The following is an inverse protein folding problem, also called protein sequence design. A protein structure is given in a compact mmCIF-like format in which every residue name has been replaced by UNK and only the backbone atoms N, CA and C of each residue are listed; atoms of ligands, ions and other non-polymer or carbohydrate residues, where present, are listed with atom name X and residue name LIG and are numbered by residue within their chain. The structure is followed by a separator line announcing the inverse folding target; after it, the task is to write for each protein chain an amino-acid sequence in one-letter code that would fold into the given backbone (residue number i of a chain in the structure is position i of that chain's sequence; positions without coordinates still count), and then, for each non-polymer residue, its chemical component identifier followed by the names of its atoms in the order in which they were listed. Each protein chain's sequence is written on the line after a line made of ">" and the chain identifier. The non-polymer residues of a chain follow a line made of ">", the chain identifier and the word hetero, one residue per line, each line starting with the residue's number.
data_IF_152851065855
#
_entry.id   IF_152851065855
#
_cell.length_a   1.000
_cell.length_b   1.000
_cell.length_c   1.000
_cell.angle_alpha   90.00
_cell.angle_beta   90.00
_cell.angle_gamma   90.00
#
_symmetry.space_group_name_H-M   'P 1'
#
loop_
_entity.id
_entity.type
_entity.pdbx_description
1 polymer ?
#
# COMPACT_ATOMS: atom_id res chain seq x y z
N UNK A 1 9.34 3.10 -6.92
CA UNK A 1 10.89 2.80 -7.11
C UNK A 1 10.91 3.85 -8.59
N UNK A 2 10.62 4.12 -9.47
CA UNK A 2 10.67 5.32 -10.30
C UNK A 2 10.64 6.54 -10.32
N UNK A 3 10.60 6.77 -9.40
CA UNK A 3 10.24 8.22 -8.44
C UNK A 3 11.48 8.57 -7.74
N UNK A 4 11.95 7.60 -6.99
CA UNK A 4 13.15 8.00 -6.67
C UNK A 4 14.96 8.02 -7.67
N UNK A 5 14.56 6.95 -8.74
CA UNK A 5 15.39 6.80 -10.28
C UNK A 5 15.31 8.40 -10.60
N UNK A 6 13.75 8.69 -10.54
CA UNK A 6 13.95 10.28 -11.16
C UNK A 6 14.58 11.24 -10.48
N UNK A 7 14.04 11.10 -9.05
CA UNK A 7 15.08 11.85 -7.76
C UNK A 7 16.47 12.23 -8.08
N UNK A 8 17.29 10.85 -8.54
CA UNK A 8 18.73 10.40 -9.17
C UNK A 8 18.94 10.98 -9.95
N UNK A 9 18.02 11.17 -11.56
CA UNK A 9 18.55 11.27 -12.19
C UNK A 9 18.17 13.37 -12.27
N UNK A 10 17.52 13.84 -11.60
CA UNK A 10 17.63 15.43 -11.27
C UNK A 10 18.78 15.87 -10.13
N UNK A 11 20.04 14.76 -10.50
CA UNK A 11 20.83 15.00 -9.28
C UNK A 11 20.30 15.39 -7.30
N UNK A 12 19.50 15.17 -7.29
CA UNK A 12 18.65 15.15 -6.00
C UNK A 12 18.88 13.79 -4.23
N UNK A 13 19.47 14.44 -3.82
CA UNK A 13 19.60 13.41 -2.73
C UNK A 13 18.67 12.73 -1.52
N UNK A 14 18.31 11.42 -1.50
CA UNK A 14 17.20 10.90 -0.86
C UNK A 14 18.39 10.76 0.41
N UNK A 15 17.81 10.81 1.95
CA UNK A 15 16.66 11.28 1.94
C UNK A 15 17.26 13.15 1.99
N UNK A 16 18.41 13.55 1.84
CA UNK A 16 18.78 15.00 2.26
C UNK A 16 17.96 15.95 1.72
N UNK A 17 17.84 15.78 0.39
CA UNK A 17 16.58 17.04 -0.75
C UNK A 17 15.64 16.49 -0.72
N UNK A 18 14.98 15.20 -0.45
CA UNK A 18 14.13 15.08 -0.69
C UNK A 18 13.53 13.73 0.28
N UNK A 19 13.06 13.79 1.37
CA UNK A 19 12.53 12.77 1.83
C UNK A 19 11.23 11.74 0.86
N UNK A 20 11.35 10.60 1.21
CA UNK A 20 10.45 9.85 0.64
C UNK A 20 9.71 8.60 1.38
N UNK A 21 8.58 8.76 1.94
CA UNK A 21 7.61 7.42 2.31
C UNK A 21 7.01 6.67 1.00
N UNK A 22 6.92 5.32 1.09
CA UNK A 22 6.40 4.63 0.44
C UNK A 22 5.18 4.07 1.34
N UNK A 23 3.93 3.25 0.61
CA UNK A 23 3.64 2.58 1.09
C UNK A 23 3.02 1.13 1.07
N UNK A 24 2.60 0.21 1.27
CA UNK A 24 2.36 -1.32 1.61
C UNK A 24 3.95 -2.42 2.05
N UNK A 25 4.66 -1.94 2.63
CA UNK A 25 5.64 -2.54 3.37
C UNK A 25 6.09 -3.83 2.61
N UNK A 26 6.83 -3.72 1.48
CA UNK A 26 7.17 -4.77 0.46
C UNK A 26 8.56 -5.31 0.57
N UNK A 27 8.71 -6.26 0.92
CA UNK A 27 10.23 -6.52 1.38
C UNK A 27 11.16 -6.49 0.52
N UNK A 28 11.21 -5.76 -0.89
CA UNK A 28 12.16 -5.05 -1.42
C UNK A 28 12.21 -3.82 -1.04
N UNK A 29 11.66 -3.10 -0.18
CA UNK A 29 12.20 -1.54 0.29
C UNK A 29 13.25 -1.91 1.30
N UNK A 30 13.31 -2.73 1.72
CA UNK A 30 15.04 -2.58 2.44
C UNK A 30 16.15 -2.76 1.81
N UNK A 31 16.25 -3.64 0.74
CA UNK A 31 17.40 -3.79 -0.23
C UNK A 31 16.94 -2.73 -1.43
N UNK A 32 16.57 -1.89 -1.63
CA UNK A 32 16.60 -0.72 -2.19
C UNK A 32 17.72 0.51 -1.84
N UNK A 33 18.22 0.92 -2.61
CA UNK A 33 19.21 2.17 -2.37
C UNK A 33 18.87 3.33 -2.29
N UNK A 34 19.08 4.57 -1.76
CA UNK A 34 18.62 4.11 -0.79
C UNK A 34 17.31 3.31 0.17
N UNK A 35 17.47 3.09 1.30
CA UNK A 35 16.66 2.30 1.98
C UNK A 35 15.41 2.97 2.00
N UNK A 36 13.50 2.50 1.77
CA UNK A 36 12.67 3.12 2.04
C UNK A 36 11.89 3.11 3.29
N UNK A 37 11.50 4.04 3.81
CA UNK A 37 10.50 3.89 5.11
C UNK A 37 9.49 4.03 4.72
N UNK A 38 8.55 2.95 5.12
CA UNK A 38 7.31 3.02 4.16
C UNK A 38 5.74 2.85 5.51
N UNK A 39 4.77 2.82 5.19
CA UNK A 39 4.00 2.23 5.66
C UNK A 39 3.07 0.97 5.45
N UNK A 40 3.43 0.05 6.15
CA UNK A 40 2.27 -1.00 6.18
C UNK A 40 0.79 -0.94 6.25
N UNK A 41 0.18 -1.57 4.68
CA UNK A 41 -1.33 -1.91 4.64
C UNK A 41 -1.53 -3.12 5.77
N UNK A 42 -2.70 -3.30 6.58
CA UNK A 42 -3.04 -4.28 6.69
C UNK A 42 -4.22 -5.01 6.01
N UNK A 43 -3.00 -5.50 4.87
CA UNK A 43 -3.14 -5.97 3.52
C UNK A 43 -4.16 -7.66 3.99
N UNK A 44 -3.68 -8.29 5.06
CA UNK A 44 -4.76 -9.39 5.50
C UNK A 44 -6.30 -9.17 6.19
N UNK A 45 -6.44 -8.07 6.82
CA UNK A 45 -7.23 -8.13 7.27
C UNK A 45 -8.33 -7.54 6.13
N UNK A 46 -7.87 -6.46 5.24
CA UNK A 46 -8.07 -6.14 4.04
C UNK A 46 -8.69 -7.13 3.27
N UNK A 47 -8.24 -8.49 2.93
CA UNK A 47 -8.31 -9.69 2.15
C UNK A 47 -8.94 -10.81 2.75
N UNK A 48 -9.45 -10.70 4.17
CA UNK A 48 -10.43 -11.72 4.78
C UNK A 48 -11.74 -10.48 4.67
N UNK A 49 -11.81 -9.44 4.52
CA UNK A 49 -12.85 -8.86 5.07
C UNK A 49 -13.52 -8.67 3.33
N UNK A 50 -12.76 -8.74 2.07
CA UNK A 50 -13.41 -8.95 1.32
C UNK A 50 -13.93 -10.10 0.57
N UNK A 51 -12.97 -11.62 0.96
CA UNK A 51 -13.53 -12.25 1.34
C UNK A 51 -14.79 -13.10 2.08
N UNK A 52 -15.06 -12.24 3.06
CA UNK A 52 -16.25 -12.49 3.89
C UNK A 52 -17.86 -11.76 2.89
N UNK A 53 -17.43 -10.37 2.35
CA UNK A 53 -18.27 -9.86 1.47
C UNK A 53 -18.79 -10.07 0.33
N UNK A 54 -17.84 -10.72 -0.82
CA UNK A 54 -17.69 -11.83 -1.44
C UNK A 54 -18.88 -12.94 -1.37
N UNK A 55 -18.88 -13.77 -0.21
CA UNK A 55 -19.71 -14.70 0.84
C UNK A 55 -20.81 -14.68 0.99
N UNK A 56 -20.99 -13.22 1.50
CA UNK A 56 -22.20 -12.94 1.75
C UNK A 56 -23.04 -12.27 0.88
N UNK A 57 -22.62 -12.21 -0.07
CA UNK A 57 -23.32 -11.56 -1.81
C UNK A 57 -23.94 -13.01 -2.35
N UNK A 58 -22.47 -14.16 -2.20
CA UNK A 58 -23.19 -15.36 -3.32
C UNK A 58 -24.12 -15.85 -2.41
N UNK A 59 -24.27 -16.03 -1.17
CA UNK A 59 -25.16 -17.01 -0.59
C UNK A 59 -26.86 -15.62 0.08
N UNK A 60 -26.49 -14.18 -0.33
CA UNK A 60 -27.99 -13.62 0.64
C UNK A 60 -28.53 -12.90 -0.68
N UNK A 61 -27.80 -12.84 -1.93
CA UNK A 61 -28.64 -12.09 -2.94
C UNK A 61 -28.65 -10.94 -3.14
N UNK A 62 -27.84 -10.50 -1.81
CA UNK A 62 -28.36 -8.84 -1.98
C UNK A 62 -27.03 -7.46 -2.58
N UNK A 63 -28.37 -7.24 -3.25
CA UNK A 63 -27.73 -6.20 -4.24
C UNK A 63 -27.22 -4.85 -3.48
N UNK A 64 -27.15 -4.57 -2.88
CA UNK A 64 -26.20 -3.60 -2.30
C UNK A 64 -25.01 -3.46 -2.36
N UNK A 65 -24.72 -2.33 -2.94
CA UNK A 65 -23.03 -1.88 -3.36
C UNK A 65 -22.19 -1.92 -1.50
N UNK A 66 -21.32 -2.62 -1.83
CA UNK A 66 -20.63 -2.24 -0.56
C UNK A 66 -20.15 -0.84 -0.08
N UNK A 67 -19.84 -0.45 1.08
CA UNK A 67 -20.08 0.54 1.51
C UNK A 67 -18.13 0.83 1.94
N UNK A 68 -17.31 1.76 1.15
CA UNK A 68 -16.10 1.81 1.32
C UNK A 68 -15.89 1.10 2.50
N UNK A 69 -14.86 0.26 2.31
CA UNK A 69 -14.22 -0.09 3.31
C UNK A 69 -13.26 0.65 3.70
N UNK A 70 -12.95 1.12 5.07
CA UNK A 70 -11.83 2.35 5.87
C UNK A 70 -11.45 1.30 6.93
N UNK A 71 -9.80 1.08 6.73
CA UNK A 71 -9.22 0.50 7.90
C UNK A 71 -8.15 1.74 8.55
N UNK A 72 -8.31 2.04 9.70
CA UNK A 72 -7.55 3.14 10.40
C UNK A 72 -6.43 2.49 10.68
N UNK A 73 -5.29 3.11 10.59
CA UNK A 73 -3.73 3.12 11.11
C UNK A 73 -3.53 2.57 12.36
#
# INVERSE_FOLDING_TARGET
>A
MRFCIFLKVQKLTIPSDVAVIGIDDVSYADIYQPSLTTIAQPTEKMGLKVAEIILNRLQNKEKKRPSALSFRA
#
